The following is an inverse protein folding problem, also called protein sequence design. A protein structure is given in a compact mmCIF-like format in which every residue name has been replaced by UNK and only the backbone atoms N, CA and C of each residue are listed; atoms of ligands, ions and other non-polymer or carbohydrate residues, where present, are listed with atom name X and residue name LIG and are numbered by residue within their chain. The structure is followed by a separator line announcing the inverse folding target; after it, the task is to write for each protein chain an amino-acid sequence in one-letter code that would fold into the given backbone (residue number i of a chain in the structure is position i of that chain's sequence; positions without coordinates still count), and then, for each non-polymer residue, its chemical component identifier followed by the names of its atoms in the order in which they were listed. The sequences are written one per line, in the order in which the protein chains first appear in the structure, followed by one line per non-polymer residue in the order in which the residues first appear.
data_IF_084632396688
#
_entry.id   IF_084632396688
#
_cell.length_a   1.000
_cell.length_b   1.000
_cell.length_c   1.000
_cell.angle_alpha   90.00
_cell.angle_beta   90.00
_cell.angle_gamma   90.00
#
_symmetry.space_group_name_H-M   'P 1'
#
loop_
_entity.id
_entity.type
_entity.pdbx_description
1 polymer ?
#
# COMPACT_ATOMS: atom_id res chain seq x y z
N UNK A 1 0.12 -10.94 1.92
CA UNK A 1 -1.41 -11.97 1.53
C UNK A 1 -1.32 -11.67 -0.67
N UNK A 2 -0.72 -12.69 -0.86
CA UNK A 2 -0.79 -12.19 -2.16
C UNK A 2 -1.95 -12.74 -3.07
N UNK A 3 -2.93 -13.32 -2.34
CA UNK A 3 -4.24 -12.95 -3.34
C UNK A 3 -5.27 -11.75 -3.28
N UNK A 4 -5.64 -11.46 -1.98
CA UNK A 4 -6.76 -10.56 -1.74
C UNK A 4 -6.33 -8.82 -2.16
N UNK A 5 -5.19 -8.71 -1.45
CA UNK A 5 -4.68 -7.13 -1.97
C UNK A 5 -4.18 -6.63 -3.39
N UNK A 6 -3.41 -8.34 -3.99
CA UNK A 6 -3.58 -8.00 -5.44
C UNK A 6 -5.10 -7.63 -6.39
N UNK A 7 -5.92 -8.44 -5.87
CA UNK A 7 -7.07 -8.45 -6.52
C UNK A 7 -8.13 -7.00 -6.10
N UNK A 8 -7.37 -6.83 -5.04
CA UNK A 8 -7.85 -5.01 -4.79
C UNK A 8 -7.90 -3.94 -5.54
N UNK A 9 -6.31 -4.27 -5.60
CA UNK A 9 -5.75 -3.42 -6.07
C UNK A 9 -6.05 -2.94 -7.56
N UNK A 10 -5.79 -4.37 -8.35
CA UNK A 10 -6.14 -4.35 -9.98
C UNK A 10 -7.72 -4.22 -10.25
N UNK A 11 -8.48 -3.73 -8.91
CA UNK A 11 -10.24 -3.88 -9.39
C UNK A 11 -10.02 -2.12 -9.16
N UNK A 12 -9.11 -1.15 -8.26
CA UNK A 12 -8.76 0.07 -8.05
C UNK A 12 -8.39 0.44 -8.82
N UNK A 13 -7.02 0.19 -9.88
CA UNK A 13 -6.48 0.69 -10.93
C UNK A 13 -7.57 0.50 -12.32
N UNK A 14 -8.45 -0.68 -12.15
CA UNK A 14 -9.50 -0.49 -13.58
C UNK A 14 -10.16 0.50 -13.13
N UNK A 15 -10.38 1.31 -11.41
CA UNK A 15 -11.93 2.19 -11.13
C UNK A 15 -11.25 3.63 -11.98
N UNK A 16 -9.51 3.76 -11.49
CA UNK A 16 -9.42 4.78 -11.68
C UNK A 16 -9.52 5.42 -12.98
N UNK A 17 -9.11 4.43 -13.79
CA UNK A 17 -8.39 4.48 -15.08
C UNK A 17 -10.11 4.28 -16.34
N UNK A 18 -11.00 4.14 -15.75
CA UNK A 18 -12.19 3.79 -15.94
C UNK A 18 -12.77 5.57 -16.06
N UNK A 19 -12.72 6.39 -14.94
CA UNK A 19 -12.89 7.60 -14.22
C UNK A 19 -12.14 9.17 -14.70
N UNK A 20 -10.84 8.48 -15.58
CA UNK A 20 -10.05 9.40 -15.58
C UNK A 20 -9.35 9.13 -17.16
N UNK A 21 -10.51 8.53 -17.62
CA UNK A 21 -10.31 8.37 -19.16
C UNK A 21 -10.14 9.85 -20.25
N UNK A 22 -8.98 9.90 -20.56
CA UNK A 22 -7.78 11.24 -21.01
C UNK A 22 -6.88 12.04 -20.22
N UNK A 23 -6.66 11.48 -19.07
CA UNK A 23 -5.77 11.64 -17.95
C UNK A 23 -4.89 10.52 -18.65
N UNK A 24 -2.85 10.86 -19.11
CA UNK A 24 -2.48 9.83 -18.63
C UNK A 24 -1.70 9.76 -16.96
N UNK A 25 -2.57 9.07 -16.25
CA UNK A 25 -2.04 8.33 -15.16
C UNK A 25 -0.68 7.14 -15.42
N UNK A 26 0.44 7.48 -14.73
CA UNK A 26 1.67 6.59 -14.62
C UNK A 26 1.34 5.81 -13.25
N UNK A 27 1.47 4.71 -13.26
CA UNK A 27 1.57 3.62 -11.77
C UNK A 27 2.77 3.36 -11.88
N UNK A 28 3.46 2.97 -10.71
CA UNK A 28 4.66 2.51 -10.20
C UNK A 28 4.21 1.46 -9.30
N UNK A 29 4.33 0.08 -9.49
CA UNK A 29 4.23 -0.81 -8.76
C UNK A 29 5.03 -1.14 -7.45
N UNK A 30 4.47 -1.64 -6.64
CA UNK A 30 5.62 -1.92 -5.20
C UNK A 30 5.27 -3.25 -4.60
N UNK A 31 5.84 -3.92 -5.21
CA UNK A 31 4.88 -5.23 -4.80
C UNK A 31 5.72 -6.56 -3.90
N UNK A 32 5.25 -7.36 -2.89
CA UNK A 32 5.87 -8.60 -2.70
C UNK A 32 6.57 -9.11 -3.73
N UNK A 33 7.78 -10.29 -3.17
CA UNK A 33 7.86 -11.05 -4.05
C UNK A 33 7.61 -12.47 -4.93
N UNK A 34 6.21 -12.23 -4.48
CA UNK A 34 5.39 -13.41 -5.66
C UNK A 34 4.24 -12.85 -5.92
N UNK A 35 4.19 -11.44 -6.44
CA UNK A 35 2.47 -10.75 -6.54
C UNK A 35 2.76 -9.74 -7.57
N UNK A 36 3.22 -10.14 -8.99
CA UNK A 36 3.04 -9.44 -9.94
C UNK A 36 2.03 -8.32 -10.34
N UNK A 37 1.70 -7.34 -9.98
CA UNK A 37 0.05 -6.44 -10.69
C UNK A 37 0.76 -6.73 -12.22
N UNK A 38 -0.12 -7.02 -13.18
CA UNK A 38 -0.02 -6.89 -14.95
C UNK A 38 -1.05 -6.03 -14.95
N UNK A 39 -0.54 -4.73 -15.14
CA UNK A 39 -1.38 -3.60 -15.45
C UNK A 39 -0.93 -2.90 -16.88
N UNK A 40 -1.28 -2.67 -17.45
CA UNK A 40 -1.13 -1.65 -19.01
C UNK A 40 -0.21 -0.09 -18.38
N UNK A 41 -0.51 0.37 -17.59
CA UNK A 41 -0.22 1.62 -16.99
C UNK A 41 0.61 1.66 -16.09
N UNK A 42 1.32 0.55 -15.77
CA UNK A 42 2.68 0.30 -14.27
C UNK A 42 3.47 0.93 -15.55
N UNK A 43 4.46 1.58 -15.22
CA UNK A 43 6.17 1.96 -15.70
C UNK A 43 6.43 1.07 -15.31
N UNK A 44 6.99 0.70 -14.18
CA UNK A 44 7.87 0.01 -13.26
C UNK A 44 7.50 -0.69 -12.25
N UNK A 45 7.74 -2.33 -12.17
CA UNK A 45 7.47 -3.07 -10.88
C UNK A 45 9.20 -2.86 -9.57
N UNK A 46 8.63 -2.43 -8.51
CA UNK A 46 9.85 -2.86 -7.79
C UNK A 46 9.55 -3.76 -6.33
N UNK A 47 9.97 -5.50 -7.02
CA UNK A 47 10.12 -6.19 -5.90
C UNK A 47 10.59 -5.90 -4.34
N UNK A 48 10.08 -6.55 -3.67
CA UNK A 48 10.33 -5.98 -2.16
C UNK A 48 10.05 -7.25 -1.44
N UNK A 49 11.16 -7.80 -0.29
CA UNK A 49 10.53 -8.84 0.39
C UNK A 49 9.59 -8.94 1.29
N UNK A 50 9.10 -9.55 1.82
CA UNK A 50 7.50 -9.27 2.90
C UNK A 50 8.59 -8.51 4.02
N UNK A 51 7.78 -7.34 4.24
CA UNK A 51 7.73 -6.89 5.64
C UNK A 51 8.42 -7.39 6.78
N UNK A 52 7.25 -8.54 7.00
CA UNK A 52 6.89 -9.33 8.19
C UNK A 52 7.37 -10.77 7.70
N UNK A 53 8.00 -11.85 8.30
CA UNK A 53 7.82 -13.13 8.19
C UNK A 53 7.10 -13.67 9.09
N UNK A 54 5.72 -14.44 8.55
CA UNK A 54 4.87 -14.65 9.65
C UNK A 54 4.70 -16.36 10.89
N UNK A 55 5.96 -16.80 10.43
CA UNK A 55 6.31 -17.88 11.12
C UNK A 55 7.44 -17.56 12.12
N UNK A 56 8.11 -16.44 11.99
CA UNK A 56 9.83 -16.72 13.00
C UNK A 56 9.58 -15.20 13.22
N UNK A 57 9.10 -14.98 14.80
CA UNK A 57 9.01 -13.52 15.24
C UNK A 57 10.69 -12.80 15.46
N UNK A 58 11.39 -14.12 16.04
CA UNK A 58 12.80 -14.05 16.47
C UNK A 58 13.73 -13.11 15.17
N UNK A 59 13.39 -14.51 14.19
CA UNK A 59 14.06 -13.59 12.65
C UNK A 59 14.00 -12.23 12.20
N UNK A 60 12.94 -11.59 12.69
CA UNK A 60 12.42 -10.33 12.62
C UNK A 60 13.43 -9.57 12.87
N UNK A 61 13.82 -9.92 13.97
CA UNK A 61 14.90 -8.43 14.86
C UNK A 61 16.27 -8.55 14.41
N UNK A 62 16.29 -9.65 13.94
CA UNK A 62 18.15 -10.00 13.00
C UNK A 62 17.85 -9.31 11.27
N UNK A 63 16.85 -9.46 11.05
CA UNK A 63 16.56 -9.15 9.52
C UNK A 63 16.51 -7.91 9.32
N UNK A 64 15.91 -7.19 10.21
CA UNK A 64 15.06 -5.47 10.15
C UNK A 64 15.76 -4.34 9.36
N UNK A 65 17.55 -4.40 9.82
CA UNK A 65 18.09 -3.63 9.42
C UNK A 65 18.24 -3.60 7.88
N UNK A 66 18.69 -4.99 7.54
CA UNK A 66 18.62 -5.46 5.97
C UNK A 66 17.61 -5.10 4.84
N UNK A 67 15.92 -5.71 5.57
CA UNK A 67 14.93 -5.18 5.40
C UNK A 67 14.68 -3.93 4.61
N UNK A 68 15.22 -2.40 5.88
CA UNK A 68 15.06 -1.37 5.61
C UNK A 68 16.31 -0.66 4.77
N UNK A 69 17.65 -1.35 5.18
CA UNK A 69 18.15 -0.70 3.37
C UNK A 69 17.51 -0.71 2.02
N UNK A 70 16.80 -2.09 2.40
CA UNK A 70 16.09 -2.26 0.66
C UNK A 70 15.39 -1.45 0.63
N UNK A 71 14.33 -1.12 1.39
CA UNK A 71 13.48 -0.07 1.42
C UNK A 71 14.08 1.18 1.17
N UNK A 72 14.84 1.77 1.77
CA UNK A 72 15.48 2.89 1.81
C UNK A 72 16.08 2.97 0.07
N UNK A 73 16.84 1.87 0.09
CA UNK A 73 17.37 1.63 -1.45
C UNK A 73 16.33 2.05 -2.63
N UNK A 74 15.34 1.29 -2.39
CA UNK A 74 14.24 1.34 -3.53
C UNK A 74 13.69 3.00 -3.46
N UNK A 75 13.47 2.90 -2.17
CA UNK A 75 12.62 4.48 -2.06
C UNK A 75 13.62 5.70 -3.17
N UNK A 76 15.10 5.73 -2.43
CA UNK A 76 16.09 6.58 -3.43
C UNK A 76 16.18 6.26 -4.89
N UNK A 77 15.62 4.98 -5.24
CA UNK A 77 15.78 5.06 -6.90
C UNK A 77 14.72 5.07 -7.75
N UNK A 78 13.40 4.77 -7.07
CA UNK A 78 12.02 5.81 -7.33
C UNK A 78 12.30 7.14 -7.23
N UNK A 79 12.46 7.78 -6.59
CA UNK A 79 12.51 9.20 -6.10
C UNK A 79 13.55 10.52 -7.06
N UNK A 80 14.09 9.05 -7.54
CA UNK A 80 15.45 9.68 -8.42
C UNK A 80 14.82 9.53 -9.88
N UNK A 81 14.02 8.59 -10.57
CA UNK A 81 13.59 8.14 -11.15
C UNK A 81 12.46 9.02 -11.63
N UNK A 82 11.64 9.43 -10.51
CA UNK A 82 9.93 9.61 -10.59
C UNK A 82 9.66 10.36 -9.78
N UNK A 83 8.84 11.63 -10.18
CA UNK A 83 8.21 12.36 -9.32
C UNK A 83 6.79 11.95 -8.83
N UNK A 84 6.85 11.63 -7.10
CA UNK A 84 5.86 10.62 -7.06
C UNK A 84 4.93 12.05 -6.39
N UNK A 85 3.32 11.52 -7.53
CA UNK A 85 2.76 12.77 -6.47
C UNK A 85 1.69 11.97 -5.21
N UNK A 86 1.41 10.59 -5.25
CA UNK A 86 0.89 10.23 -4.28
C UNK A 86 1.21 8.49 -4.39
N UNK A 87 1.01 8.35 -3.03
CA UNK A 87 1.23 6.58 -2.75
C UNK A 87 0.08 6.07 -2.20
N UNK A 88 -0.70 5.51 -2.97
CA UNK A 88 -1.96 4.08 -2.60
C UNK A 88 -1.72 2.70 -2.23
N UNK A 89 -2.34 2.62 -1.00
CA UNK A 89 -2.26 1.00 -1.07
C UNK A 89 -3.26 0.37 -0.39
N UNK A 90 -3.64 -0.97 -0.41
CA UNK A 90 -4.69 -1.83 0.10
C UNK A 90 -4.22 -2.52 1.34
N UNK A 91 -3.62 -2.54 1.58
CA UNK A 91 -3.07 -3.07 2.66
C UNK A 91 -2.29 -4.33 3.51
N UNK A 92 -1.08 -3.78 2.21
CA UNK A 92 0.03 -5.21 2.56
C UNK A 92 0.69 -4.87 3.05
N UNK A 93 1.37 -4.87 4.94
CA UNK A 93 2.45 -4.85 5.74
C UNK A 93 4.30 -3.49 4.84
N UNK A 94 4.00 -4.07 3.63
CA UNK A 94 5.11 -3.45 2.78
C UNK A 94 4.68 -2.03 2.52
N UNK A 95 3.35 -1.64 2.99
CA UNK A 95 3.14 -0.26 2.53
C UNK A 95 3.75 0.64 3.67
N UNK A 96 3.47 0.28 5.06
CA UNK A 96 3.91 0.69 6.68
C UNK A 96 5.76 1.59 5.66
N UNK A 97 6.70 0.86 5.65
CA UNK A 97 7.68 1.49 5.56
C UNK A 97 7.67 2.78 4.47
N UNK A 98 7.09 2.39 2.83
CA UNK A 98 7.17 2.81 1.96
C UNK A 98 6.16 4.32 2.14
N UNK A 99 5.26 4.26 2.97
CA UNK A 99 4.38 5.60 3.23
C UNK A 99 5.05 6.44 4.40
N UNK A 100 5.97 6.49 5.16
CA UNK A 100 6.76 6.98 6.01
C UNK A 100 7.78 7.64 5.51
N UNK A 101 8.88 6.88 4.39
CA UNK A 101 9.21 7.39 3.55
C UNK A 101 8.82 8.30 2.84
N UNK A 102 8.00 8.24 2.03
CA UNK A 102 7.17 9.00 1.03
C UNK A 102 6.35 10.07 1.85
N UNK A 103 6.05 9.81 3.40
CA UNK A 103 5.43 11.48 3.70
C UNK A 103 6.12 12.50 4.39
N UNK A 104 8.20 12.11 4.49
CA UNK A 104 8.80 12.91 5.03
C UNK A 104 8.99 13.80 3.74
N UNK A 105 8.21 12.98 2.25
CA UNK A 105 8.85 14.38 1.24
C UNK A 105 7.20 15.01 0.53
N UNK A 106 6.81 14.60 1.51
CA UNK A 106 4.92 15.37 1.27
C UNK A 106 4.25 14.65 0.45
N UNK A 107 4.78 13.80 0.12
CA UNK A 107 3.75 12.94 -0.67
C UNK A 107 2.54 12.52 -0.55
N UNK A 108 1.13 12.80 -0.81
CA UNK A 108 0.16 12.11 -0.31
C UNK A 108 -0.19 10.69 0.03
N UNK A 109 -0.39 10.35 1.13
CA UNK A 109 -0.85 8.98 1.24
C UNK A 109 -1.98 8.74 1.65
N UNK A 110 -2.30 7.80 0.34
CA UNK A 110 -4.42 7.16 0.97
C UNK A 110 -4.01 5.60 0.80
N UNK A 111 -4.68 5.59 2.07
CA UNK A 111 -4.68 3.78 2.80
C UNK A 111 -6.12 3.73 2.42
N UNK A 112 -6.49 2.31 1.80
CA UNK A 112 -7.76 1.54 1.73
C UNK A 112 -7.40 0.28 2.07
N UNK A 113 -8.46 0.17 3.68
CA UNK A 113 -8.28 -1.33 4.41
C UNK A 113 -9.13 -2.34 3.29
N UNK A 114 -8.66 -3.17 4.00
CA UNK A 114 -8.66 -4.68 3.45
C UNK A 114 -10.22 -5.06 3.25
N UNK A 115 -10.56 -4.94 2.41
CA UNK A 115 -12.35 -5.51 2.15
C UNK A 115 -12.92 -6.74 3.12
N UNK A 116 -11.77 -7.66 3.13
CA UNK A 116 -12.07 -9.25 4.47
C UNK A 116 -11.78 -8.77 5.64
N UNK A 117 -11.77 -7.45 5.83
CA UNK A 117 -12.05 -6.99 7.29
C UNK A 117 -13.40 -6.06 7.83
N UNK A 118 -13.61 -7.31 8.63
CA UNK A 118 -15.45 -6.43 8.89
C UNK A 118 -15.71 -5.95 10.46
N UNK A 119 -14.90 -6.75 11.41
CA UNK A 119 -15.09 -6.99 12.71
C UNK A 119 -13.82 -6.44 13.65
N UNK A 120 -12.53 -6.53 13.01
CA UNK A 120 -11.23 -6.42 13.43
C UNK A 120 -10.30 -5.45 12.29
N UNK A 121 -9.20 -4.88 12.99
CA UNK A 121 -8.03 -3.83 12.33
C UNK A 121 -7.50 -4.99 11.47
N UNK A 122 -6.72 -4.47 10.47
CA UNK A 122 -5.73 -5.05 10.22
C UNK A 122 -3.95 -4.71 10.68
N UNK A 123 -3.24 -5.24 11.18
CA UNK A 123 -1.89 -4.36 11.76
C UNK A 123 -1.51 -3.42 10.76
N UNK A 124 -1.35 -3.17 8.95
CA UNK A 124 -1.29 -2.21 8.38
C UNK A 124 -2.13 -0.80 8.56
N UNK A 125 -3.27 -1.13 8.90
CA UNK A 125 -4.75 -0.19 8.81
C UNK A 125 -4.18 0.63 10.43
N UNK A 126 -4.02 -0.10 11.26
CA UNK A 126 -3.64 0.21 12.83
C UNK A 126 -2.78 1.28 12.66
N UNK A 127 -1.67 1.03 12.06
CA UNK A 127 -0.54 2.12 11.69
C UNK A 127 -0.77 3.40 10.82
N UNK A 128 -1.59 2.69 9.40
CA UNK A 128 -1.66 4.03 8.26
C UNK A 128 -2.63 4.67 8.71
N UNK A 129 -3.76 4.49 9.82
CA UNK A 129 -4.75 5.75 10.16
C UNK A 129 -4.24 6.58 10.57
N UNK A 130 -3.08 6.42 11.55
CA UNK A 130 -2.29 7.55 11.59
C UNK A 130 -0.95 8.39 10.66
N UNK A 131 -1.12 7.49 9.62
CA UNK A 131 0.23 8.34 8.97
C UNK A 131 -0.58 8.71 7.43
N UNK A 132 -1.55 8.33 6.90
CA UNK A 132 -2.83 8.20 6.17
C UNK A 132 -3.22 9.75 5.91
N UNK A 133 -2.83 10.19 4.65
CA UNK A 133 -3.63 11.44 4.48
C UNK A 133 -5.21 11.30 4.48
N UNK A 134 -5.11 9.93 3.54
CA UNK A 134 -7.11 9.73 3.33
C UNK A 134 -7.14 8.47 3.63
N UNK A 135 -7.70 8.11 4.58
CA UNK A 135 -7.77 6.33 4.86
C UNK A 135 -9.26 5.58 4.57
N UNK A 136 -9.50 5.15 3.59
CA UNK A 136 -10.75 4.75 3.25
C UNK A 136 -11.28 3.21 4.12
N UNK A 137 -12.10 2.87 4.36
CA UNK A 137 -12.74 1.79 4.78
C UNK A 137 -13.84 0.87 3.96
N UNK A 138 -14.05 -0.17 3.81
CA UNK A 138 -15.29 -0.86 3.05
C UNK A 138 -16.21 -1.44 3.66
N UNK A 139 -15.87 -1.34 4.59
CA UNK A 139 -17.28 -1.73 5.65
C UNK A 139 -17.24 -0.76 7.21
N UNK A 140 -18.83 -0.61 7.15
CA UNK A 140 -19.32 0.50 7.83
C UNK A 140 -18.88 0.09 9.52
N UNK A 141 -18.89 -1.03 9.74
CA UNK A 141 -18.59 -1.67 11.01
C UNK A 141 -17.18 -1.63 11.16
N UNK A 142 -15.73 -0.96 10.48
CA UNK A 142 -14.84 -0.44 10.99
C UNK A 142 -15.17 0.94 11.43
N UNK A 143 -16.22 1.98 11.32
CA UNK A 143 -15.46 2.72 12.38
C UNK A 143 -15.73 3.00 13.44
N UNK A 144 -16.12 1.98 14.16
CA UNK A 144 -15.45 1.40 15.86
C UNK A 144 -14.22 1.77 15.91
N UNK A 145 -13.64 1.49 14.57
CA UNK A 145 -12.04 1.62 15.12
C UNK A 145 -11.17 2.75 14.27
N UNK A 146 -12.10 3.05 13.63
CA UNK A 146 -11.75 4.13 12.40
C UNK A 146 -12.55 5.21 12.09
N UNK A 147 -12.66 6.33 13.23
CA UNK A 147 -13.88 7.36 13.12
C UNK A 147 -13.70 7.91 12.37
N UNK A 148 -12.77 8.65 11.81
CA UNK A 148 -12.37 9.62 11.17
C UNK A 148 -12.37 8.93 9.43
N UNK A 149 -12.75 7.65 9.18
CA UNK A 149 -12.42 6.89 7.66
C UNK A 149 -13.29 7.54 6.92
N UNK A 150 -13.05 7.56 5.71
CA UNK A 150 -13.67 7.42 4.63
C UNK A 150 -14.57 6.47 4.20
N UNK A 151 -15.58 5.80 3.87
CA UNK A 151 -16.23 4.74 3.58
C UNK A 151 -16.76 4.98 1.90
N UNK A 152 -15.56 4.32 1.65
CA UNK A 152 -15.73 4.21 0.03
C UNK A 152 -16.80 2.95 -0.66
N UNK A 153 -17.40 2.28 0.26
CA UNK A 153 -18.19 0.78 -0.01
C UNK A 153 -16.86 -0.06 -0.76
N UNK A 154 -17.40 -1.18 -1.41
CA UNK A 154 -16.31 -2.84 -1.61
C UNK A 154 -16.13 -2.12 -3.18
N UNK A 155 -14.82 -2.55 -3.44
CA UNK A 155 -14.42 -1.84 -4.80
C UNK A 155 -14.52 -3.31 -5.44
#
# INVERSE_FOLDING_TARGET
GAGGHKAQMEKLLAKINKEYEGAKVNFIGITESESSIDHSDILATYEQPPFRNKYFSMINLFTIPLKYYNFVSCFLQIKKQYDVLSVISTGPGLAIPFSVLFKLKKTKIVFIETWSRFETQSYAGKVMYRIADKFYIQNKSLFKFYPKAIYSGLL
#
